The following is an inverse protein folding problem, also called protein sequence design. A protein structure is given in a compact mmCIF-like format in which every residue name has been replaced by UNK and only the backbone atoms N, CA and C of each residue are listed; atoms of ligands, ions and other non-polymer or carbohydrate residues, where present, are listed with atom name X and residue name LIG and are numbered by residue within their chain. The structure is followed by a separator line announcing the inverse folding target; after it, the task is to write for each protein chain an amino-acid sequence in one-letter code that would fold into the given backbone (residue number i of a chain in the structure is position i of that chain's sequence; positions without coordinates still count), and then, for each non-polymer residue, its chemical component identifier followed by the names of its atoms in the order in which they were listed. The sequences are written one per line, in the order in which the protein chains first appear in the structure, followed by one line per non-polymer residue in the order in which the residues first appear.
data_IF_548297315329
#
_entry.id   IF_548297315329
#
_cell.length_a   1.000
_cell.length_b   1.000
_cell.length_c   1.000
_cell.angle_alpha   90.00
_cell.angle_beta   90.00
_cell.angle_gamma   90.00
#
_symmetry.space_group_name_H-M   'P 1'
#
loop_
_entity.id
_entity.type
_entity.pdbx_description
1 polymer ?
#
# COMPACT_ATOMS: atom_id res chain seq x y z
N UNK A 1 2.41 -37.95 -49.65
CA UNK A 1 4.04 -38.95 -48.64
C UNK A 1 3.87 -38.92 -47.63
N UNK A 2 4.04 -39.86 -46.75
CA UNK A 2 4.21 -39.80 -45.48
C UNK A 2 5.05 -39.01 -44.62
N UNK A 3 6.64 -39.38 -45.87
CA UNK A 3 8.04 -38.55 -44.91
C UNK A 3 8.38 -37.82 -46.02
N UNK A 4 8.96 -36.24 -45.57
CA UNK A 4 9.59 -35.57 -45.84
C UNK A 4 11.11 -35.17 -45.73
N UNK A 5 12.13 -34.76 -46.45
CA UNK A 5 13.38 -34.66 -45.66
C UNK A 5 13.69 -32.96 -46.57
N UNK A 6 13.86 -32.04 -45.64
CA UNK A 6 13.91 -30.41 -46.28
C UNK A 6 15.39 -30.04 -46.30
N UNK A 7 15.77 -29.17 -46.92
CA UNK A 7 16.90 -27.99 -46.74
C UNK A 7 18.67 -28.89 -47.43
N UNK A 8 17.62 -29.83 -48.60
CA UNK A 8 18.91 -30.39 -49.33
C UNK A 8 19.45 -29.19 -50.71
N UNK A 9 20.67 -29.51 -51.15
CA UNK A 9 21.00 -28.82 -52.24
C UNK A 9 20.08 -30.05 -53.38
N UNK A 10 20.02 -28.59 -54.69
CA UNK A 10 19.54 -29.28 -55.85
C UNK A 10 20.20 -30.22 -56.51
N UNK A 11 20.44 -31.16 -57.65
CA UNK A 11 20.90 -31.63 -58.48
C UNK A 11 20.39 -31.83 -59.72
N UNK A 12 21.50 -32.04 -60.86
CA UNK A 12 20.45 -31.39 -62.12
C UNK A 12 19.68 -32.79 -62.72
N UNK A 13 19.08 -33.79 -61.47
CA UNK A 13 17.82 -34.62 -61.77
C UNK A 13 16.82 -34.10 -60.48
N UNK A 14 17.43 -33.54 -59.96
CA UNK A 14 16.32 -33.36 -58.58
C UNK A 14 16.36 -31.96 -57.89
N UNK A 15 16.01 -30.94 -59.09
CA UNK A 15 15.63 -29.83 -58.44
C UNK A 15 14.33 -29.43 -57.15
N UNK A 16 15.26 -28.73 -56.14
CA UNK A 16 14.58 -28.35 -55.07
C UNK A 16 13.94 -27.55 -54.72
N UNK A 17 12.46 -26.71 -54.80
CA UNK A 17 12.00 -25.97 -54.68
C UNK A 17 10.85 -25.66 -53.07
N UNK A 18 11.04 -24.80 -52.18
CA UNK A 18 10.40 -24.33 -50.82
C UNK A 18 9.58 -23.62 -51.18
N UNK A 19 8.40 -23.91 -50.93
CA UNK A 19 7.35 -22.59 -50.67
C UNK A 19 7.81 -21.92 -49.51
N UNK A 20 6.81 -20.81 -49.77
CA UNK A 20 7.11 -19.81 -48.27
C UNK A 20 6.66 -20.52 -46.97
N UNK A 21 5.68 -21.11 -46.99
CA UNK A 21 5.03 -22.09 -46.08
C UNK A 21 5.07 -23.23 -45.73
N UNK A 22 6.30 -23.99 -46.48
CA UNK A 22 7.33 -24.71 -46.10
C UNK A 22 8.36 -24.26 -45.45
N UNK A 23 8.91 -23.22 -45.93
CA UNK A 23 9.65 -22.40 -45.24
C UNK A 23 9.46 -21.97 -43.43
N UNK A 24 8.36 -21.41 -43.24
CA UNK A 24 7.62 -20.60 -42.50
C UNK A 24 7.33 -22.41 -41.45
N UNK A 25 7.52 -23.27 -42.05
CA UNK A 25 7.00 -24.41 -41.17
C UNK A 25 8.13 -24.72 -40.41
N UNK A 26 9.59 -24.44 -40.98
CA UNK A 26 10.45 -24.77 -40.31
C UNK A 26 10.86 -24.09 -38.73
N UNK A 27 10.58 -22.65 -39.05
CA UNK A 27 10.63 -21.86 -38.36
C UNK A 27 9.55 -21.99 -37.08
N UNK A 28 7.86 -22.28 -37.14
CA UNK A 28 7.36 -22.91 -36.51
C UNK A 28 7.55 -23.57 -35.49
N UNK A 29 8.48 -24.94 -36.01
CA UNK A 29 9.17 -25.43 -34.86
C UNK A 29 9.96 -25.11 -34.39
N UNK A 30 10.57 -23.89 -34.03
CA UNK A 30 11.86 -23.20 -33.64
C UNK A 30 11.55 -22.13 -32.77
N UNK A 31 10.26 -21.28 -33.41
CA UNK A 31 10.13 -19.72 -32.87
C UNK A 31 8.58 -20.14 -32.39
N UNK A 32 8.01 -19.43 -31.15
CA UNK A 32 6.61 -19.24 -30.65
C UNK A 32 6.26 -18.44 -31.49
N UNK A 33 4.87 -17.92 -31.73
CA UNK A 33 4.04 -16.59 -31.85
C UNK A 33 4.44 -15.68 -31.00
N UNK A 34 4.50 -14.80 -31.88
CA UNK A 34 4.57 -13.03 -30.31
C UNK A 34 5.41 -11.75 -30.79
N UNK A 35 5.68 -11.03 -30.03
CA UNK A 35 6.75 -9.86 -30.27
C UNK A 35 8.28 -9.84 -30.41
N UNK A 36 9.30 -9.47 -30.61
CA UNK A 36 10.33 -9.72 -29.68
C UNK A 36 10.75 -8.90 -28.73
N UNK A 37 11.45 -9.65 -27.55
CA UNK A 37 11.21 -8.93 -26.19
C UNK A 37 12.63 -7.61 -26.56
N UNK A 38 11.69 -6.56 -25.98
CA UNK A 38 11.90 -5.40 -25.36
C UNK A 38 11.42 -4.17 -25.46
N UNK A 39 11.26 -2.88 -24.73
CA UNK A 39 11.10 -1.41 -24.57
C UNK A 39 9.66 -1.22 -25.47
N UNK A 40 10.32 -0.18 -26.78
CA UNK A 40 8.71 -0.24 -27.52
C UNK A 40 8.90 -0.77 -28.60
N UNK A 41 9.32 -2.14 -28.77
CA UNK A 41 8.96 -2.93 -29.98
C UNK A 41 7.50 -3.13 -30.26
N UNK A 42 7.42 -2.56 -31.55
CA UNK A 42 5.37 -2.61 -31.73
C UNK A 42 4.63 -2.36 -30.48
N UNK A 43 5.14 -1.40 -29.67
CA UNK A 43 4.58 -0.62 -28.23
C UNK A 43 3.18 0.13 -29.06
N UNK A 44 2.12 0.04 -28.73
CA UNK A 44 1.32 0.74 -28.99
C UNK A 44 0.94 1.92 -28.23
N UNK A 45 0.96 3.25 -29.08
CA UNK A 45 0.63 4.80 -28.35
C UNK A 45 -0.75 5.69 -28.99
N UNK A 46 -0.62 6.84 -28.43
CA UNK A 46 -1.70 7.31 -28.66
C UNK A 46 -0.81 9.17 -28.58
N UNK A 47 -1.23 10.06 -29.50
CA UNK A 47 -0.44 11.51 -29.47
C UNK A 47 -1.48 12.17 -28.48
N UNK A 48 -2.59 12.21 -28.52
CA UNK A 48 -3.78 12.88 -27.55
C UNK A 48 -4.32 13.63 -28.70
N UNK A 49 -4.45 13.53 -29.55
CA UNK A 49 -4.89 15.06 -29.98
C UNK A 49 -6.28 14.41 -31.54
N UNK A 50 -6.35 13.40 -32.00
CA UNK A 50 -7.38 12.82 -32.31
C UNK A 50 -7.22 11.08 -32.21
N UNK A 51 -8.30 10.43 -32.85
CA UNK A 51 -9.12 9.07 -32.87
C UNK A 51 -7.70 8.16 -33.30
N UNK A 52 -6.99 8.17 -33.53
CA UNK A 52 -5.69 7.79 -34.19
C UNK A 52 -4.56 6.82 -32.65
N UNK A 53 -4.32 5.81 -33.33
CA UNK A 53 -3.13 5.32 -32.49
C UNK A 53 -1.76 5.03 -33.22
N UNK A 54 -0.66 4.83 -32.80
CA UNK A 54 0.28 4.53 -33.97
C UNK A 54 1.43 3.48 -32.86
N UNK A 55 1.65 2.44 -34.02
CA UNK A 55 2.51 1.25 -33.31
C UNK A 55 4.17 1.81 -33.76
N UNK A 56 4.69 1.49 -32.83
CA UNK A 56 6.44 1.72 -32.51
C UNK A 56 6.85 1.04 -33.48
N UNK A 57 8.09 1.12 -34.08
CA UNK A 57 8.93 0.37 -34.66
C UNK A 57 8.77 -0.58 -34.19
N UNK A 58 9.54 -2.26 -34.71
CA UNK A 58 9.18 -3.48 -33.91
C UNK A 58 9.48 -4.57 -35.23
N UNK A 59 9.42 -5.83 -34.67
CA UNK A 59 9.53 -6.72 -35.23
C UNK A 59 8.18 -7.61 -34.49
N UNK A 60 7.30 -8.76 -34.83
CA UNK A 60 6.77 -9.85 -34.88
C UNK A 60 6.77 -10.72 -35.49
N UNK A 61 7.09 -12.43 -34.79
CA UNK A 61 7.04 -13.52 -35.77
C UNK A 61 5.59 -14.36 -35.90
N UNK A 62 5.18 -14.48 -36.41
CA UNK A 62 3.49 -15.35 -36.62
C UNK A 62 3.55 -16.40 -37.70
N UNK A 63 3.32 -17.75 -36.89
CA UNK A 63 2.99 -19.10 -37.84
C UNK A 63 4.22 -19.01 -38.31
N UNK A 64 5.62 -18.68 -37.86
CA UNK A 64 6.65 -18.42 -39.30
C UNK A 64 7.16 -17.90 -39.73
N UNK A 65 6.21 -16.92 -40.18
CA UNK A 65 6.01 -15.39 -40.64
C UNK A 65 6.66 -14.52 -40.01
N UNK A 66 7.07 -13.43 -40.73
CA UNK A 66 7.94 -12.24 -40.49
C UNK A 66 7.29 -10.94 -40.28
N UNK A 67 6.73 -10.00 -39.52
CA UNK A 67 6.41 -9.11 -39.60
C UNK A 67 7.20 -7.90 -39.00
N UNK A 68 7.81 -6.46 -39.65
CA UNK A 68 8.42 -5.36 -39.13
C UNK A 68 7.70 -4.26 -39.78
N UNK A 69 7.75 -3.34 -38.58
CA UNK A 69 7.94 -1.96 -39.21
C UNK A 69 8.70 -1.13 -39.06
N UNK A 70 9.12 -0.18 -39.72
CA UNK A 70 10.78 0.69 -39.68
C UNK A 70 10.16 1.71 -40.36
N UNK A 71 11.02 2.72 -39.78
CA UNK A 71 11.36 3.99 -41.12
C UNK A 71 9.85 5.11 -40.18
N UNK A 72 9.71 4.91 -38.80
CA UNK A 72 8.85 5.73 -38.22
C UNK A 72 7.65 4.83 -37.57
N UNK A 73 6.85 5.34 -36.10
CA UNK A 73 5.34 4.77 -36.30
C UNK A 73 4.65 4.50 -37.05
N UNK A 74 3.90 3.62 -37.36
CA UNK A 74 2.44 3.11 -38.16
C UNK A 74 1.60 3.67 -37.50
N UNK A 75 0.36 4.68 -38.22
CA UNK A 75 -0.35 5.32 -37.86
C UNK A 75 -1.37 4.31 -37.77
N UNK A 76 -2.64 4.08 -37.03
CA UNK A 76 -4.36 3.17 -37.18
C UNK A 76 -5.26 4.26 -36.97
N UNK A 77 -5.90 4.56 -37.51
CA UNK A 77 -7.55 5.29 -37.54
C UNK A 77 -8.45 4.37 -36.72
N UNK A 78 -8.88 4.38 -35.68
CA UNK A 78 -10.14 4.09 -34.97
C UNK A 78 -11.53 4.70 -35.57
N UNK A 79 -12.50 4.14 -35.74
CA UNK A 79 -13.94 4.96 -36.36
C UNK A 79 -14.53 5.38 -34.99
N UNK A 80 -14.96 6.66 -35.99
CA UNK A 80 -15.76 6.99 -34.95
C UNK A 80 -15.98 6.40 -33.87
N UNK A 81 -16.03 7.42 -32.34
CA UNK A 81 -17.12 6.94 -31.17
C UNK A 81 -18.94 6.83 -31.62
N UNK A 82 -19.49 5.82 -30.33
CA UNK A 82 -21.08 5.94 -30.50
C UNK A 82 -21.37 7.10 -29.86
N UNK A 83 -21.92 7.89 -29.58
CA UNK A 83 -22.76 8.67 -28.70
C UNK A 83 -23.23 8.59 -27.50
N UNK A 84 -23.50 7.25 -26.84
CA UNK A 84 -24.13 6.81 -25.91
C UNK A 84 -23.58 5.61 -24.92
N UNK A 85 -22.36 4.88 -25.79
CA UNK A 85 -21.93 3.73 -24.96
C UNK A 85 -20.15 3.85 -25.61
N UNK A 86 -19.63 3.05 -24.51
CA UNK A 86 -18.22 2.77 -24.58
C UNK A 86 -17.98 1.36 -25.77
N UNK A 87 -16.98 1.61 -26.52
CA UNK A 87 -16.68 0.23 -27.14
C UNK A 87 -15.09 -0.13 -26.73
N UNK A 88 -14.46 -1.70 -26.62
CA UNK A 88 -13.32 -1.51 -27.18
C UNK A 88 -12.31 -2.35 -28.11
N UNK A 89 -11.54 -1.36 -28.73
CA UNK A 89 -11.28 -1.74 -29.98
C UNK A 89 -9.97 -2.19 -29.85
N UNK A 90 -9.24 -3.32 -30.99
CA UNK A 90 -7.97 -3.83 -30.32
C UNK A 90 -7.03 -4.02 -31.64
N UNK A 91 -6.13 -3.66 -31.36
CA UNK A 91 -4.85 -3.13 -32.53
C UNK A 91 -4.28 -4.73 -32.21
N UNK A 92 -4.73 -5.33 -33.80
CA UNK A 92 -3.84 -6.64 -33.69
C UNK A 92 -2.53 -6.37 -35.23
N UNK A 93 -2.01 -7.59 -35.10
CA UNK A 93 -1.12 -8.21 -36.07
C UNK A 93 -2.06 -9.24 -36.45
N UNK A 94 -2.56 -9.09 -37.94
CA UNK A 94 -2.88 -10.49 -38.71
C UNK A 94 -2.12 -10.86 -39.57
N UNK A 95 -2.07 -12.50 -39.64
CA UNK A 95 -1.49 -12.61 -40.83
C UNK A 95 -2.63 -13.40 -41.12
N UNK A 96 -2.68 -13.46 -42.67
CA UNK A 96 -3.30 -13.66 -43.76
C UNK A 96 -2.85 -14.71 -45.18
N UNK A 97 -2.73 -15.59 -45.05
CA UNK A 97 -2.31 -16.95 -45.72
C UNK A 97 -3.21 -16.92 -46.98
N UNK A 98 -4.00 -16.41 -47.47
CA UNK A 98 -5.29 -16.29 -48.00
C UNK A 98 -4.44 -15.91 -49.77
N UNK A 99 -4.61 -16.61 -50.94
CA UNK A 99 -3.88 -16.24 -51.95
C UNK A 99 -3.78 -14.79 -52.41
N UNK A 100 -4.86 -13.91 -52.54
CA UNK A 100 -5.04 -12.72 -52.58
C UNK A 100 -4.36 -11.72 -51.23
N UNK A 101 -4.22 -12.36 -50.59
CA UNK A 101 -3.68 -11.49 -49.47
C UNK A 101 -2.21 -11.98 -49.12
N UNK A 102 -2.06 -12.74 -48.81
CA UNK A 102 -0.45 -13.39 -48.87
C UNK A 102 0.33 -12.34 -47.41
N UNK A 103 -0.14 -11.61 -46.67
CA UNK A 103 0.27 -10.69 -45.67
C UNK A 103 0.43 -10.60 -44.24
N UNK A 104 1.13 -10.14 -43.57
CA UNK A 104 0.74 -9.87 -42.16
C UNK A 104 0.82 -8.37 -42.11
N UNK A 105 -0.55 -7.59 -41.64
CA UNK A 105 -0.66 -6.43 -41.31
C UNK A 105 -1.37 -6.14 -40.22
N UNK A 106 -0.65 -4.86 -39.90
CA UNK A 106 -1.69 -4.35 -38.08
C UNK A 106 -2.72 -3.87 -39.00
N UNK A 107 -4.04 -3.94 -38.27
CA UNK A 107 -5.09 -3.96 -37.95
C UNK A 107 -5.84 -3.27 -37.01
N UNK A 108 -7.10 -2.10 -36.76
CA UNK A 108 -8.23 -2.43 -36.03
C UNK A 108 -8.97 -3.31 -35.78
N UNK A 109 -9.31 -3.96 -34.56
CA UNK A 109 -10.38 -4.84 -34.99
C UNK A 109 -11.51 -4.20 -33.97
N UNK A 110 -12.35 -3.64 -34.18
CA UNK A 110 -13.44 -2.80 -34.06
C UNK A 110 -14.25 -3.72 -33.10
N UNK A 111 -14.37 -3.20 -32.07
CA UNK A 111 -15.48 -3.22 -30.48
C UNK A 111 -16.80 -3.05 -30.70
N UNK A 112 -18.08 -3.64 -30.46
CA UNK A 112 -19.15 -3.06 -30.33
C UNK A 112 -19.53 -2.50 -28.81
N UNK A 113 -20.13 -1.02 -29.28
CA UNK A 113 -20.70 -0.67 -28.26
C UNK A 113 -21.45 -1.40 -27.35
N UNK A 114 -21.61 -1.09 -25.59
CA UNK A 114 -22.37 -1.51 -24.99
C UNK A 114 -21.93 -0.98 -23.52
N UNK A 115 -22.54 -1.26 -22.70
CA UNK A 115 -22.70 -0.62 -21.07
C UNK A 115 -21.45 -1.35 -20.57
N UNK A 116 -21.32 -2.65 -21.04
CA UNK A 116 -20.12 -3.10 -20.53
C UNK A 116 -19.16 -3.71 -21.87
N UNK A 117 -18.26 -3.08 -21.92
CA UNK A 117 -17.82 -3.27 -23.27
C UNK A 117 -16.77 -4.28 -23.60
N UNK A 118 -16.91 -5.28 -24.05
CA UNK A 118 -15.40 -6.39 -24.43
C UNK A 118 -14.71 -6.02 -25.66
N UNK A 119 -13.20 -6.72 -25.41
CA UNK A 119 -12.76 -6.89 -26.75
C UNK A 119 -13.36 -8.10 -27.53
N UNK A 120 -12.82 -7.52 -29.06
CA UNK A 120 -13.35 -8.65 -29.48
C UNK A 120 -12.73 -9.46 -29.90
N UNK A 121 -12.70 -11.27 -30.08
CA UNK A 121 -12.36 -12.17 -30.03
C UNK A 121 -11.28 -12.40 -31.42
N UNK A 122 -10.16 -12.82 -31.06
CA UNK A 122 -9.06 -12.97 -31.92
C UNK A 122 -9.48 -14.26 -32.88
N UNK A 123 -9.30 -13.68 -34.43
CA UNK A 123 -9.48 -14.86 -35.34
C UNK A 123 -8.25 -15.41 -35.56
N UNK A 124 -8.15 -17.02 -35.08
CA UNK A 124 -6.99 -18.05 -35.47
C UNK A 124 -7.70 -19.28 -36.04
N UNK A 125 -7.67 -19.19 -37.20
CA UNK A 125 -8.06 -20.73 -38.14
C UNK A 125 -6.83 -20.51 -39.12
N UNK A 126 -7.09 -21.71 -40.29
CA UNK A 126 -6.32 -22.15 -41.05
C UNK A 126 -5.54 -21.03 -42.17
N UNK A 127 -6.59 -20.25 -42.06
CA UNK A 127 -5.96 -18.76 -43.20
C UNK A 127 -5.75 -17.74 -42.55
N UNK A 128 -6.48 -17.52 -41.22
CA UNK A 128 -5.65 -16.17 -40.52
C UNK A 128 -5.70 -16.58 -39.01
N UNK A 129 -4.91 -15.57 -38.65
CA UNK A 129 -4.00 -15.79 -37.49
C UNK A 129 -3.66 -14.64 -36.61
N UNK A 130 -4.28 -14.28 -35.74
CA UNK A 130 -4.06 -12.53 -35.28
C UNK A 130 -3.74 -12.83 -33.62
N UNK A 131 -2.97 -12.18 -33.26
CA UNK A 131 -2.00 -11.65 -31.98
C UNK A 131 -2.59 -10.26 -31.80
N UNK A 132 -2.71 -10.23 -30.84
CA UNK A 132 -2.55 -8.84 -30.26
C UNK A 132 -1.91 -7.42 -29.25
N UNK A 133 -1.79 -6.24 -29.59
CA UNK A 133 -0.99 -5.60 -29.21
C UNK A 133 -1.38 -4.68 -28.34
N UNK A 134 -2.51 -4.66 -28.21
CA UNK A 134 -3.13 -3.64 -27.42
C UNK A 134 -4.80 -3.51 -27.35
N UNK A 135 -5.21 -3.53 -26.04
CA UNK A 135 -6.70 -2.86 -26.43
C UNK A 135 -6.87 -1.14 -26.54
N UNK A 136 -7.75 -0.77 -26.95
CA UNK A 136 -8.09 0.44 -26.97
C UNK A 136 -9.68 1.11 -26.69
N UNK A 137 -9.52 1.53 -25.49
CA UNK A 137 -10.87 2.14 -25.18
C UNK A 137 -11.61 3.32 -25.63
N UNK A 138 -12.65 3.28 -26.21
CA UNK A 138 -13.03 4.29 -27.23
C UNK A 138 -14.27 5.01 -26.35
N UNK A 139 -14.30 5.81 -25.86
CA UNK A 139 -14.96 6.35 -24.90
C UNK A 139 -16.45 6.83 -25.46
N UNK A 140 -17.68 7.04 -25.51
CA UNK A 140 -18.32 7.99 -26.27
C UNK A 140 -18.49 9.03 -26.20
N UNK A 141 -18.77 9.75 -27.45
CA UNK A 141 -18.49 10.95 -27.81
C UNK A 141 -17.09 11.76 -27.68
N UNK A 142 -16.56 10.94 -27.23
CA UNK A 142 -14.69 11.46 -27.17
C UNK A 142 -14.31 11.61 -28.70
N UNK A 143 -13.16 12.44 -29.12
CA UNK A 143 -12.72 12.99 -30.27
C UNK A 143 -11.88 12.75 -30.38
N UNK A 144 -10.77 12.39 -28.93
CA UNK A 144 -9.33 12.02 -28.93
C UNK A 144 -9.18 10.65 -28.89
N UNK A 145 -8.15 10.24 -28.18
CA UNK A 145 -7.52 8.80 -27.45
C UNK A 145 -6.27 9.38 -26.76
N UNK A 146 -6.08 9.06 -25.34
CA UNK A 146 -5.51 8.97 -24.30
C UNK A 146 -4.45 8.02 -23.89
N UNK A 147 -3.93 8.11 -23.67
CA UNK A 147 -2.63 6.85 -22.94
C UNK A 147 -3.26 5.83 -21.96
N UNK A 148 -4.08 6.28 -20.80
CA UNK A 148 -4.93 5.39 -19.80
C UNK A 148 -5.94 4.65 -20.60
N UNK A 149 -6.36 4.97 -21.94
CA UNK A 149 -7.48 3.95 -22.58
C UNK A 149 -6.51 3.07 -23.24
N UNK A 150 -5.40 3.10 -23.48
CA UNK A 150 -4.60 1.71 -24.09
C UNK A 150 -4.01 1.00 -22.92
N UNK A 151 -4.55 -0.78 -23.31
CA UNK A 151 -4.27 -1.78 -22.21
C UNK A 151 -2.85 -2.58 -23.21
N UNK A 152 -1.87 -2.18 -23.03
CA UNK A 152 -0.75 -3.31 -23.62
C UNK A 152 -1.06 -4.72 -23.05
N UNK A 153 -1.35 -5.42 -24.29
CA UNK A 153 -1.87 -7.11 -24.50
C UNK A 153 -0.19 -7.63 -24.87
N UNK A 154 0.54 -7.12 -25.27
CA UNK A 154 2.03 -7.40 -25.78
C UNK A 154 2.83 -9.02 -25.20
N UNK A 155 2.56 -8.53 -23.21
CA UNK A 155 2.79 -9.67 -22.48
C UNK A 155 1.95 -10.67 -21.92
N UNK A 156 0.78 -10.22 -22.63
CA UNK A 156 -0.06 -11.91 -22.41
C UNK A 156 0.30 -13.05 -23.35
N UNK A 157 0.69 -14.06 -22.58
CA UNK A 157 0.94 -15.31 -23.44
C UNK A 157 -0.52 -15.96 -24.28
N UNK A 158 -1.51 -15.47 -23.93
CA UNK A 158 -2.95 -15.94 -24.60
C UNK A 158 -3.37 -15.16 -26.06
N UNK A 159 -2.40 -13.90 -25.82
CA UNK A 159 -3.69 -12.93 -26.63
C UNK A 159 -2.26 -12.80 -27.92
N UNK A 160 -0.83 -12.48 -27.55
CA UNK A 160 0.37 -12.22 -28.28
C UNK A 160 1.43 -12.98 -27.72
N UNK A 161 1.98 -12.66 -26.43
CA UNK A 161 3.25 -12.99 -26.10
C UNK A 161 4.51 -12.83 -26.79
N UNK A 162 5.81 -12.81 -26.19
CA UNK A 162 7.30 -13.19 -26.59
C UNK A 162 7.28 -14.34 -27.67
N UNK A 163 8.24 -13.68 -28.43
CA UNK A 163 8.90 -14.59 -29.67
C UNK A 163 9.79 -15.54 -28.08
N UNK A 164 9.91 -16.68 -28.07
CA UNK A 164 10.86 -17.63 -27.68
C UNK A 164 11.34 -19.06 -28.69
N UNK A 165 12.66 -18.68 -28.51
CA UNK A 165 13.16 -20.07 -29.29
C UNK A 165 13.16 -21.84 -28.32
N UNK A 166 12.90 -22.88 -28.97
CA UNK A 166 13.17 -24.17 -28.40
C UNK A 166 14.39 -24.37 -28.33
N UNK A 167 15.09 -23.38 -29.08
CA UNK A 167 17.09 -23.56 -28.74
C UNK A 167 17.16 -22.88 -27.89
N UNK A 168 16.58 -23.30 -26.17
CA UNK A 168 16.59 -22.65 -24.82
C UNK A 168 18.10 -23.08 -24.84
N UNK A 169 19.32 -21.90 -24.52
CA UNK A 169 20.10 -22.20 -23.60
C UNK A 169 19.62 -22.62 -21.96
N UNK A 170 20.30 -23.88 -21.47
CA UNK A 170 19.92 -24.56 -20.24
C UNK A 170 20.06 -23.14 -19.01
N UNK A 171 19.01 -22.65 -18.93
CA UNK A 171 19.04 -21.74 -18.03
C UNK A 171 19.07 -22.18 -16.72
N UNK A 172 18.48 -22.99 -16.38
CA UNK A 172 18.61 -24.17 -15.11
C UNK A 172 19.54 -23.65 -14.18
N UNK A 173 20.74 -23.95 -14.62
CA UNK A 173 21.95 -23.50 -14.09
C UNK A 173 22.05 -22.17 -13.41
N UNK A 174 21.82 -21.17 -14.33
CA UNK A 174 21.84 -20.00 -13.85
C UNK A 174 20.22 -19.07 -12.89
N UNK A 175 19.17 -20.16 -13.27
CA UNK A 175 18.25 -20.14 -12.25
C UNK A 175 18.45 -20.42 -10.94
N UNK A 176 19.47 -22.07 -10.55
CA UNK A 176 19.54 -22.62 -9.55
C UNK A 176 20.48 -21.52 -8.81
N UNK A 177 21.70 -20.96 -9.37
CA UNK A 177 22.81 -20.40 -8.87
C UNK A 177 21.79 -18.83 -8.36
N UNK A 178 21.20 -18.53 -9.04
CA UNK A 178 20.46 -17.06 -8.41
C UNK A 178 19.57 -17.45 -7.30
N UNK A 179 18.39 -18.30 -7.32
CA UNK A 179 17.91 -19.05 -6.19
C UNK A 179 18.83 -19.55 -5.18
N UNK A 180 20.10 -20.30 -5.69
CA UNK A 180 20.67 -20.43 -4.56
C UNK A 180 21.20 -18.99 -3.70
N UNK A 181 21.90 -18.24 -4.15
CA UNK A 181 22.86 -16.97 -3.95
C UNK A 181 21.41 -16.12 -3.17
N UNK A 182 20.25 -15.80 -3.81
CA UNK A 182 18.98 -15.15 -3.04
C UNK A 182 18.77 -15.73 -1.66
N UNK A 183 18.49 -17.44 -1.65
CA UNK A 183 18.45 -17.78 -0.52
C UNK A 183 19.54 -17.64 0.18
N UNK A 184 20.88 -17.91 -0.11
CA UNK A 184 22.11 -17.69 0.77
C UNK A 184 22.29 -15.55 1.37
N UNK A 185 21.57 -15.13 0.69
CA UNK A 185 21.66 -13.68 1.00
C UNK A 185 20.64 -13.25 1.86
N UNK A 186 19.59 -14.27 1.47
CA UNK A 186 17.90 -13.90 2.79
C UNK A 186 18.31 -14.25 3.61
N UNK A 187 18.90 -15.60 3.93
CA UNK A 187 20.07 -16.00 5.21
C UNK A 187 21.01 -15.36 5.70
N UNK A 188 21.76 -14.38 5.38
CA UNK A 188 22.65 -13.82 5.76
C UNK A 188 22.24 -12.26 6.43
N UNK A 189 21.32 -11.55 5.53
CA UNK A 189 20.42 -11.09 6.39
C UNK A 189 19.47 -10.75 7.72
N UNK A 190 19.19 -12.20 7.40
CA UNK A 190 18.16 -12.37 8.58
C UNK A 190 19.24 -12.38 9.57
N UNK A 191 20.34 -13.63 9.85
CA UNK A 191 20.98 -13.73 10.79
C UNK A 191 21.59 -11.84 10.97
N UNK A 192 22.08 -11.38 10.27
CA UNK A 192 23.08 -10.24 10.50
C UNK A 192 21.48 -9.03 11.58
N UNK A 193 20.52 -8.87 10.68
CA UNK A 193 19.84 -8.23 11.56
C UNK A 193 19.20 -8.80 12.69
N UNK A 194 19.11 -10.59 12.94
CA UNK A 194 18.89 -10.73 14.20
C UNK A 194 20.07 -10.56 15.43
N UNK A 195 21.27 -10.58 14.77
CA UNK A 195 22.39 -10.24 15.68
C UNK A 195 22.67 -8.78 15.78
N UNK A 196 22.46 -7.89 14.89
CA UNK A 196 21.81 -6.53 15.22
C UNK A 196 20.83 -6.18 16.47
N UNK A 197 19.50 -6.56 16.52
CA UNK A 197 18.90 -6.28 17.04
C UNK A 197 19.31 -6.95 18.34
N UNK A 198 19.70 -8.02 18.66
CA UNK A 198 20.14 -8.75 19.80
C UNK A 198 21.05 -7.95 20.21
N UNK A 199 21.94 -6.96 19.51
CA UNK A 199 23.24 -6.19 20.03
C UNK A 199 22.44 -4.86 20.24
N UNK A 200 22.02 -4.51 19.63
CA UNK A 200 21.12 -2.87 19.94
C UNK A 200 20.34 -2.86 20.76
N UNK A 201 19.82 -3.46 21.21
CA UNK A 201 18.10 -3.68 22.15
C UNK A 201 18.53 -3.54 23.36
N UNK A 202 19.96 -4.22 23.77
CA UNK A 202 20.38 -3.88 25.29
C UNK A 202 20.96 -2.73 25.43
N UNK A 203 21.97 -2.33 24.34
CA UNK A 203 22.23 -1.17 24.46
C UNK A 203 21.48 0.28 24.61
N UNK A 204 20.51 0.39 23.64
CA UNK A 204 19.24 1.37 23.83
C UNK A 204 18.69 1.33 25.45
N UNK A 205 18.18 0.10 25.90
CA UNK A 205 18.06 0.06 26.93
C UNK A 205 19.03 0.25 28.08
N UNK A 206 20.28 -0.12 28.25
CA UNK A 206 21.32 0.28 28.78
C UNK A 206 21.63 1.88 29.04
N UNK A 207 21.64 2.37 27.52
CA UNK A 207 21.80 3.99 27.61
C UNK A 207 20.41 4.66 28.02
N UNK A 208 19.43 3.64 27.51
CA UNK A 208 17.71 4.70 28.31
C UNK A 208 17.77 4.43 29.91
N UNK A 209 18.09 3.42 30.59
CA UNK A 209 18.52 3.44 31.97
C UNK A 209 19.29 4.13 32.91
N UNK A 210 20.22 4.09 32.33
CA UNK A 210 21.51 5.26 32.48
C UNK A 210 21.58 6.59 32.64
N UNK A 211 20.74 7.23 31.42
CA UNK A 211 20.43 8.83 31.40
C UNK A 211 19.18 8.78 32.68
N UNK A 212 17.77 7.75 32.57
CA UNK A 212 16.72 7.72 33.93
C UNK A 212 17.52 8.01 35.08
N UNK A 213 18.13 6.92 35.53
CA UNK A 213 18.79 6.93 36.77
C UNK A 213 19.85 8.36 36.70
N UNK A 214 20.18 8.80 35.98
CA UNK A 214 21.22 10.09 35.90
C UNK A 214 20.70 11.32 36.78
N UNK A 215 19.31 11.36 35.36
CA UNK A 215 18.55 12.40 35.57
C UNK A 215 17.34 12.62 37.09
N UNK A 216 16.75 11.15 37.10
CA UNK A 216 16.08 11.21 38.66
C UNK A 216 16.97 11.54 39.68
N UNK A 217 18.23 10.89 39.47
CA UNK A 217 19.37 11.20 40.58
C UNK A 217 19.57 12.87 40.99
N UNK A 218 19.68 13.72 39.60
CA UNK A 218 20.34 14.85 40.29
C UNK A 218 18.97 15.69 39.96
N UNK A 219 17.75 15.21 39.60
CA UNK A 219 16.30 15.89 39.86
C UNK A 219 16.26 15.67 41.73
N UNK A 220 16.15 14.30 42.19
CA UNK A 220 16.27 14.47 43.79
C UNK A 220 17.45 15.79 44.60
N UNK A 221 18.44 15.17 44.03
CA UNK A 221 19.83 15.90 44.58
C UNK A 221 19.12 17.50 44.63
N UNK A 222 18.84 17.55 43.28
CA UNK A 222 18.80 19.22 43.64
C UNK A 222 17.46 19.66 44.45
N UNK A 223 16.37 18.66 44.39
CA UNK A 223 15.01 19.00 44.83
C UNK A 223 15.24 19.32 46.44
N UNK A 224 16.10 17.84 46.87
CA UNK A 224 16.04 17.91 48.02
C UNK A 224 17.20 18.90 49.14
N UNK A 225 17.67 19.46 48.13
CA UNK A 225 18.78 20.86 48.75
C UNK A 225 18.14 21.70 48.32
N UNK A 226 16.93 22.52 47.44
CA UNK A 226 16.13 23.27 47.71
C UNK A 226 15.18 23.47 48.65
N UNK A 227 15.02 22.08 49.13
CA UNK A 227 13.95 21.74 49.92
C UNK A 227 13.98 22.02 51.60
N UNK A 228 15.73 21.46 51.84
CA UNK A 228 16.61 22.13 52.87
C UNK A 228 16.56 23.29 53.16
N UNK A 229 16.77 24.23 52.11
CA UNK A 229 17.17 25.66 52.38
C UNK A 229 15.65 26.42 52.38
N UNK A 230 15.18 25.79 51.97
CA UNK A 230 13.43 26.45 52.40
C UNK A 230 12.93 26.37 53.65
N UNK A 231 13.06 24.81 54.43
CA UNK A 231 13.13 24.43 55.54
C UNK A 231 13.65 25.20 56.58
N UNK A 232 15.03 25.11 56.29
CA UNK A 232 15.71 25.79 57.31
C UNK A 232 15.71 27.25 57.12
N UNK A 233 15.44 27.99 56.26
CA UNK A 233 15.09 29.61 56.23
C UNK A 233 13.74 29.35 57.19
N UNK A 234 12.34 28.67 56.68
CA UNK A 234 11.05 29.22 57.31
C UNK A 234 11.42 28.63 59.09
N UNK A 235 12.39 27.91 59.40
CA UNK A 235 12.92 27.48 60.80
C UNK A 235 12.98 28.64 61.11
N UNK A 236 14.45 29.07 61.17
CA UNK A 236 14.89 30.39 60.93
C UNK A 236 14.15 31.66 61.17
N UNK A 237 13.01 32.09 60.46
CA UNK A 237 11.65 32.81 60.54
C UNK A 237 11.29 32.09 61.65
N UNK A 238 10.81 31.19 61.88
CA UNK A 238 9.84 31.29 63.28
C UNK A 238 10.31 31.16 64.31
N UNK A 239 11.99 30.64 64.47
CA UNK A 239 12.23 30.99 65.79
C UNK A 239 12.73 32.83 65.85
N UNK A 240 12.84 33.38 65.42
CA UNK A 240 13.08 34.39 65.20
C UNK A 240 11.60 34.89 65.72
N UNK A 241 10.54 34.59 65.13
CA UNK A 241 9.18 35.27 65.26
C UNK A 241 8.54 34.80 66.69
N UNK A 242 9.47 33.67 67.37
CA UNK A 242 8.98 33.06 68.61
C UNK A 242 9.79 33.99 69.78
N UNK A 243 11.18 34.45 69.08
CA UNK A 243 11.54 35.26 70.23
C UNK A 243 11.77 37.02 70.27
N UNK A 244 11.05 37.36 69.39
CA UNK A 244 10.40 38.51 69.42
C UNK A 244 9.05 38.33 70.33
N UNK A 245 9.14 39.14 71.52
CA UNK A 245 8.40 39.73 71.85
C UNK A 245 7.09 39.78 71.57
N UNK A 246 6.01 39.58 70.65
CA UNK A 246 4.76 39.89 70.97
C UNK A 246 4.10 40.50 71.67
N UNK A 247 4.43 42.02 71.46
CA UNK A 247 3.42 43.15 72.71
C UNK A 247 3.66 42.16 73.96
N UNK A 248 4.54 42.30 74.72
CA UNK A 248 4.60 42.63 76.30
C UNK A 248 2.81 43.67 76.20
N UNK A 249 1.98 43.25 77.10
CA UNK A 249 0.70 43.74 76.87
C UNK A 249 0.59 45.20 77.78
N UNK A 250 1.61 46.29 77.64
CA UNK A 250 1.82 47.48 77.47
C UNK A 250 1.71 48.27 76.94
N UNK A 251 1.84 47.72 75.50
CA UNK A 251 2.36 48.89 74.05
C UNK A 251 0.74 48.80 73.38
N UNK A 252 -0.11 47.84 73.13
CA UNK A 252 -1.17 47.76 72.46
C UNK A 252 -2.24 47.33 73.56
N UNK A 253 -3.35 48.42 73.80
CA UNK A 253 -4.59 47.63 74.56
C UNK A 253 -5.85 46.13 74.00
N UNK A 254 -4.82 45.38 73.54
CA UNK A 254 -5.75 44.19 72.93
C UNK A 254 -5.37 43.28 74.08
N UNK A 255 -6.59 42.68 74.85
CA UNK A 255 -6.06 41.70 75.45
C UNK A 255 -5.66 40.48 74.96
N UNK A 256 -4.70 39.41 75.10
CA UNK A 256 -4.46 38.67 74.25
C UNK A 256 -4.84 37.14 74.99
N UNK A 257 -5.72 36.80 74.92
CA UNK A 257 -6.54 35.35 75.71
C UNK A 257 -5.03 34.63 76.21
N UNK A 258 -4.78 34.66 77.67
CA UNK A 258 -4.19 34.26 78.70
C UNK A 258 -4.78 32.63 78.96
N UNK A 259 -3.35 31.92 79.12
CA UNK A 259 -3.46 30.59 79.40
C UNK A 259 -4.36 30.05 80.50
N UNK A 260 -5.17 30.76 81.00
CA UNK A 260 -6.12 31.08 82.09
C UNK A 260 -7.60 31.02 81.04
N UNK A 261 -7.77 31.75 80.01
CA UNK A 261 -8.55 31.73 79.25
C UNK A 261 -8.93 30.69 78.22
N UNK A 262 -7.92 30.24 77.95
CA UNK A 262 -8.09 28.40 77.45
C UNK A 262 -7.98 27.41 78.02
N UNK A 263 -8.05 27.53 79.43
CA UNK A 263 -8.40 26.32 80.24
C UNK A 263 -9.45 26.72 80.79
N UNK A 264 -10.41 28.18 80.66
CA UNK A 264 -11.45 28.12 80.66
C UNK A 264 -12.91 27.62 79.44
N UNK A 265 -11.63 27.68 78.39
CA UNK A 265 -12.55 27.20 77.51
C UNK A 265 -12.55 25.81 77.34
N UNK A 266 -11.21 25.16 77.69
CA UNK A 266 -11.09 23.62 77.74
C UNK A 266 -12.26 22.84 79.24
N UNK A 267 -12.89 24.08 80.07
CA UNK A 267 -13.68 23.49 81.02
C UNK A 267 -15.37 23.91 80.68
N UNK A 268 -15.18 24.33 79.86
CA UNK A 268 -16.61 24.62 78.60
C UNK A 268 -17.71 23.56 78.59
N UNK A 269 -18.39 23.27 78.85
CA UNK A 269 -19.20 22.16 79.34
C UNK A 269 -20.93 22.85 78.41
N UNK A 270 -21.07 24.08 77.51
CA UNK A 270 -21.89 24.14 76.98
C UNK A 270 -22.49 23.59 75.95
N UNK A 271 -23.39 22.57 76.01
CA UNK A 271 -23.89 21.58 75.14
C UNK A 271 -24.98 22.87 74.33
N UNK A 272 -24.50 22.48 73.17
CA UNK A 272 -25.77 23.57 72.26
C UNK A 272 -26.76 22.55 71.59
N UNK A 273 -26.59 21.19 71.96
CA UNK A 273 -27.59 20.30 71.58
C UNK A 273 -28.06 19.56 73.24
N UNK A 274 -29.04 19.32 73.64
CA UNK A 274 -29.04 18.42 74.45
C UNK A 274 -29.25 17.21 74.56
N UNK A 275 -29.40 15.90 75.62
CA UNK A 275 -29.48 14.83 74.99
C UNK A 275 -30.95 14.22 74.63
N UNK A 276 -32.05 15.47 75.33
CA UNK A 276 -33.05 15.47 74.97
C UNK A 276 -33.08 15.43 73.35
N UNK A 277 -32.55 16.61 73.12
CA UNK A 277 -33.24 17.07 71.69
C UNK A 277 -32.12 16.19 70.59
N UNK A 278 -31.19 14.84 71.32
CA UNK A 278 -30.75 14.14 70.39
C UNK A 278 -31.82 12.17 70.57
N UNK A 279 -31.83 12.09 71.44
CA UNK A 279 -33.05 11.32 71.53
C UNK A 279 -34.03 11.33 70.75
N UNK A 280 -34.86 13.23 70.77
CA UNK A 280 -35.68 13.12 70.04
C UNK A 280 -35.51 13.07 68.62
N UNK A 281 -34.34 13.85 68.17
CA UNK A 281 -33.85 13.52 66.72
C UNK A 281 -33.53 11.91 66.21
N UNK A 282 -33.35 10.79 67.14
CA UNK A 282 -32.94 9.54 67.13
C UNK A 282 -34.37 8.85 66.72
N UNK A 283 -35.41 9.39 67.64
CA UNK A 283 -37.10 8.72 67.97
C UNK A 283 -37.71 9.15 66.92
N UNK A 284 -37.25 9.78 66.11
CA UNK A 284 -38.22 10.88 64.75
C UNK A 284 -38.11 9.43 63.64
N UNK A 285 -39.26 8.82 63.94
CA UNK A 285 -39.24 7.51 62.82
C UNK A 285 -38.92 8.15 61.17
N UNK A 286 -38.24 7.02 61.09
CA UNK A 286 -37.47 7.04 59.67
C UNK A 286 -39.10 6.81 58.67
N UNK A 287 -38.64 8.14 57.76
CA UNK A 287 -39.77 7.74 56.72
C UNK A 287 -40.25 6.81 55.84
N UNK A 288 -39.69 5.64 55.93
CA UNK A 288 -40.05 4.42 55.52
C UNK A 288 -41.15 3.52 55.95
N UNK A 289 -41.46 4.11 56.53
CA UNK A 289 -43.04 3.60 58.22
C UNK A 289 -44.49 4.35 57.62
N UNK A 290 -43.73 5.43 56.33
CA UNK A 290 -45.20 6.91 56.21
C UNK A 290 -46.00 5.95 55.25
N UNK A 291 -47.15 5.94 55.78
CA UNK A 291 -48.15 5.15 54.83
C UNK A 291 -48.32 5.70 53.87
N UNK A 292 -48.31 6.85 53.56
CA UNK A 292 -48.05 7.59 51.89
C UNK A 292 -47.34 7.18 51.47
N UNK A 293 -45.62 7.13 51.73
CA UNK A 293 -44.69 7.03 51.31
C UNK A 293 -44.60 5.14 50.76
N UNK A 294 -45.15 4.31 51.97
CA UNK A 294 -45.58 3.00 50.96
C UNK A 294 -46.50 2.76 50.40
N UNK A 295 -47.53 3.68 50.51
CA UNK A 295 -48.64 3.51 49.30
C UNK A 295 -48.29 3.70 47.83
N UNK A 296 -47.28 5.28 47.92
CA UNK A 296 -46.77 5.55 46.84
C UNK A 296 -45.43 4.72 45.89
N UNK A 297 -44.92 4.05 47.00
CA UNK A 297 -43.81 2.49 47.26
C UNK A 297 -44.33 1.10 46.29
N UNK A 298 -45.38 0.92 46.29
CA UNK A 298 -46.10 -0.12 46.35
C UNK A 298 -45.74 -1.46 47.06
N UNK A 299 -45.90 -0.79 48.26
CA UNK A 299 -45.72 -2.28 49.34
C UNK A 299 -46.60 -2.16 50.10
N UNK A 300 -47.84 -1.62 50.22
CA UNK A 300 -49.07 -2.39 50.61
C UNK A 300 -50.42 -2.89 49.33
#
# INVERSE_FOLDING_TARGET
MPEYSRFFDSTPEDERYYSADEFAEYFRRLLTNGIFNGGTNLQVGCDGTNIMTYINEGFAWIEGYMYKIEGGPFYLTHDLPDTQYDRIDRIVLRLDKSLEVRAINAKVLKGTPSATPTPPALTRNDNVYEISLAQVRIEAGKSYIEAYQITDERLDNNVCGLVNSLIQADTTEIFNQFQAHYNAKSAEFEENWQTWLDTKLPQFQQQWNDWFNTNTTNYDTSWNTWFTQIQNAWNTFFSNAQGESYLTGADVGVTVASQEDFASHLADTTKHVTQAEKDAWNAAQAKANDLEILYWMGAM
#
